data_IF_087960530783
#
_entry.id   IF_087960530783
#
_cell.length_a   1.000
_cell.length_b   1.000
_cell.length_c   1.000
_cell.angle_alpha   90.00
_cell.angle_beta   90.00
_cell.angle_gamma   90.00
#
_symmetry.space_group_name_H-M   'P 1'
#
loop_
_entity.id
_entity.type
_entity.pdbx_description
1 polymer ?
#
# COMPACT_ATOMS: atom_id res chain seq x y z
N UNK A 1 17.40 4.45 -1.50
CA UNK A 1 17.23 3.13 -0.79
C UNK A 1 16.24 3.13 -0.03
N UNK A 2 14.79 2.90 0.03
CA UNK A 2 13.57 3.06 0.53
C UNK A 2 14.07 2.36 1.95
N UNK A 3 14.36 2.80 3.06
CA UNK A 3 14.30 2.43 4.59
C UNK A 3 13.12 2.18 5.14
N UNK A 4 12.86 1.23 5.90
CA UNK A 4 11.56 1.27 6.52
C UNK A 4 11.61 2.35 7.62
N UNK A 5 10.36 3.17 7.61
CA UNK A 5 10.22 3.78 8.66
C UNK A 5 8.64 3.93 9.11
N UNK A 6 7.88 3.98 10.17
CA UNK A 6 6.80 4.57 10.54
C UNK A 6 5.87 5.47 9.31
N UNK A 7 7.11 6.27 9.01
CA UNK A 7 6.11 7.48 8.50
C UNK A 7 6.24 7.31 6.80
N UNK A 8 7.08 6.49 6.52
CA UNK A 8 7.24 6.10 5.35
C UNK A 8 5.53 5.22 4.69
N UNK A 9 5.71 4.09 5.55
CA UNK A 9 4.47 3.46 5.85
C UNK A 9 3.02 4.19 5.89
N UNK A 10 2.95 5.19 6.52
CA UNK A 10 1.86 5.80 6.44
C UNK A 10 1.63 6.68 5.47
N UNK A 11 2.69 7.43 5.15
CA UNK A 11 2.85 7.85 3.27
C UNK A 11 2.03 6.98 2.57
N UNK A 12 2.77 6.22 2.13
CA UNK A 12 2.38 5.04 1.31
C UNK A 12 0.85 4.82 1.58
N UNK A 13 0.25 4.58 2.64
CA UNK A 13 -1.08 4.08 3.27
C UNK A 13 -1.29 5.16 2.32
N UNK A 14 -1.45 6.96 3.00
CA UNK A 14 -2.06 7.75 2.14
C UNK A 14 -1.99 7.91 0.80
N UNK A 15 -0.69 7.71 0.40
CA UNK A 15 -1.07 7.57 -1.20
C UNK A 15 -1.63 6.80 -2.08
N UNK A 16 -1.68 5.31 -1.54
CA UNK A 16 -2.35 4.64 -2.16
C UNK A 16 -3.95 4.63 -2.03
N UNK A 17 -4.26 5.16 -0.76
CA UNK A 17 -5.85 5.68 -0.13
C UNK A 17 -5.80 7.03 -1.86
N UNK A 18 -5.26 7.96 -1.95
CA UNK A 18 -5.38 8.87 -2.90
C UNK A 18 -5.36 8.44 -4.51
N UNK A 19 -4.77 7.67 -4.15
CA UNK A 19 -4.62 7.47 -5.94
C UNK A 19 -5.98 6.29 -6.21
N UNK A 20 -6.53 5.37 -5.14
CA UNK A 20 -7.69 4.56 -5.36
C UNK A 20 -9.31 5.45 -5.14
N UNK A 21 -8.97 6.91 -5.09
CA UNK A 21 -9.99 8.17 -5.67
C UNK A 21 -10.51 8.54 -7.00
N UNK A 22 -9.24 8.05 -7.80
CA UNK A 22 -9.18 8.10 -8.85
C UNK A 22 -9.55 6.79 -9.94
N UNK A 23 -10.08 5.87 -9.12
CA UNK A 23 -10.45 4.51 -9.96
C UNK A 23 -12.20 4.81 -10.39
N UNK A 24 -11.71 4.30 -11.34
CA UNK A 24 -13.26 4.38 -12.12
C UNK A 24 -14.21 3.37 -12.57
N UNK A 25 -13.10 2.23 -12.66
CA UNK A 25 -14.21 1.04 -13.37
C UNK A 25 -14.02 0.18 -12.04
N UNK A 26 -13.47 0.27 -11.03
CA UNK A 26 -13.40 -0.72 -9.59
C UNK A 26 -14.06 -0.22 -8.69
N UNK A 27 -14.84 -1.56 -7.67
CA UNK A 27 -15.42 -0.93 -7.08
C UNK A 27 -14.15 -0.82 -5.75
N UNK A 28 -14.70 0.77 -5.60
CA UNK A 28 -13.98 1.54 -4.77
C UNK A 28 -13.92 0.87 -3.40
N UNK A 29 -14.96 0.55 -2.78
CA UNK A 29 -15.05 0.45 -1.10
C UNK A 29 -14.37 -0.84 -1.70
N UNK A 30 -14.55 -1.62 -2.50
CA UNK A 30 -13.66 -3.55 -2.06
C UNK A 30 -12.24 -2.88 -2.14
N UNK A 31 -11.49 -1.68 -2.75
CA UNK A 31 -10.38 -1.29 -3.14
C UNK A 31 -9.45 -1.05 -1.49
N UNK A 32 -10.62 -0.13 -1.56
CA UNK A 32 -10.45 0.35 0.19
C UNK A 32 -9.88 -0.30 1.35
N UNK A 33 -11.32 -1.50 1.31
CA UNK A 33 -11.15 -2.26 2.34
C UNK A 33 -10.16 -3.59 2.26
N UNK A 34 -10.01 -3.75 0.86
CA UNK A 34 -8.50 -4.28 0.80
C UNK A 34 -7.13 -4.05 1.50
N UNK A 35 -6.85 -2.55 0.70
CA UNK A 35 -5.75 -2.00 1.01
C UNK A 35 -5.66 -1.86 2.60
N UNK A 36 -7.26 -1.85 3.62
CA UNK A 36 -7.13 -1.64 4.86
C UNK A 36 -6.91 -3.22 5.58
N UNK A 37 -6.96 -4.54 4.63
CA UNK A 37 -6.74 -5.56 4.98
C UNK A 37 -5.24 -5.72 5.38
N UNK A 38 -4.64 -5.55 3.88
CA UNK A 38 -3.17 -5.88 3.81
C UNK A 38 -2.59 -5.46 4.97
N UNK A 39 -2.57 -4.12 5.14
CA UNK A 39 -2.08 -3.55 5.97
C UNK A 39 -2.43 -3.29 7.68
N UNK A 40 -3.30 -4.31 7.65
CA UNK A 40 -3.66 -4.57 9.35
C UNK A 40 -3.38 -6.40 9.04
N UNK A 41 -3.47 -6.68 8.29
CA UNK A 41 -2.61 -8.10 8.30
C UNK A 41 -0.86 -8.41 8.44
N UNK A 42 0.11 -7.30 8.27
CA UNK A 42 1.08 -6.83 7.68
C UNK A 42 1.52 -6.29 8.92
N UNK A 43 1.03 -5.20 9.80
CA UNK A 43 0.75 -4.76 10.94
C UNK A 43 1.93 -4.88 11.99
N UNK A 44 1.93 -6.46 12.62
CA UNK A 44 2.13 -7.43 13.34
C UNK A 44 3.73 -8.12 13.33
N UNK A 45 3.97 -7.35 11.48
CA UNK A 45 5.42 -8.10 10.71
C UNK A 45 6.18 -7.51 12.23
N UNK A 46 7.66 -8.77 12.72
CA UNK A 46 8.38 -8.54 14.00
C UNK A 46 9.52 -8.63 13.18
N UNK A 47 10.12 -9.11 11.76
CA UNK A 47 11.03 -9.36 11.18
C UNK A 47 11.04 -7.84 10.33
N UNK A 48 12.52 -7.00 10.69
CA UNK A 48 12.32 -5.99 9.62
C UNK A 48 12.76 -6.75 8.21
N UNK A 49 13.59 -7.41 7.87
CA UNK A 49 13.65 -8.01 6.62
C UNK A 49 11.81 -8.08 5.57
N UNK A 50 10.97 -8.24 6.43
CA UNK A 50 9.54 -8.47 6.07
C UNK A 50 9.08 -7.38 6.24
N UNK A 51 9.32 -6.71 6.75
CA UNK A 51 8.74 -4.97 6.80
C UNK A 51 9.36 -4.42 5.62
N UNK A 52 11.33 -4.45 5.39
CA UNK A 52 11.35 -3.74 4.03
C UNK A 52 10.86 -4.41 2.74
N UNK A 53 10.42 -5.66 3.03
CA UNK A 53 10.11 -6.70 1.40
C UNK A 53 8.84 -5.78 1.16
N UNK A 54 7.96 -5.79 2.16
CA UNK A 54 6.34 -5.08 2.47
C UNK A 54 6.18 -3.42 1.82
N UNK A 55 7.18 -3.08 2.37
CA UNK A 55 7.02 -1.49 2.15
C UNK A 55 7.47 -1.58 0.36
N UNK A 56 9.07 -1.98 0.35
CA UNK A 56 9.40 -2.15 -1.38
C UNK A 56 8.00 -2.26 -2.18
N UNK A 57 7.35 -3.50 -2.16
CA UNK A 57 5.95 -4.45 -2.99
C UNK A 57 4.97 -3.39 -2.78
N UNK A 58 4.90 -2.53 -2.06
CA UNK A 58 3.55 -1.42 -1.76
C UNK A 58 4.04 -0.07 -2.61
N UNK A 59 5.56 0.24 -2.47
CA UNK A 59 5.92 1.19 -3.21
C UNK A 59 6.17 0.98 -4.73
N UNK A 60 6.25 -0.15 -5.19
CA UNK A 60 6.49 -0.81 -6.71
C UNK A 60 4.73 -0.39 -6.77
N UNK A 61 3.92 -1.28 -6.08
CA UNK A 61 2.43 -1.39 -6.77
C UNK A 61 1.96 0.73 -6.85
N UNK A 62 2.43 1.11 -6.32
CA UNK A 62 1.98 2.78 -6.14
C UNK A 62 2.47 3.11 -7.57
N UNK A 63 3.89 2.99 -7.86
CA UNK A 63 4.81 3.32 -8.89
C UNK A 63 4.20 3.03 -10.19
N UNK A 64 3.67 1.81 -10.20
CA UNK A 64 3.07 0.80 -11.58
C UNK A 64 1.58 1.30 -11.63
N UNK A 65 0.92 2.63 -10.99
CA UNK A 65 -0.27 2.98 -10.92
C UNK A 65 -1.23 2.12 -10.70
N UNK A 66 -1.25 1.22 -9.23
CA UNK A 66 -1.92 0.34 -8.42
C UNK A 66 -1.90 -0.84 -9.36
N UNK A 67 -0.71 -1.55 -10.14
CA UNK A 67 -0.83 -2.74 -11.12
C UNK A 67 -2.07 -2.64 -12.28
N UNK A 68 -2.34 -1.18 -12.68
CA UNK A 68 -3.16 -1.52 -14.09
C UNK A 68 -4.33 -0.93 -12.92
N UNK A 69 -4.84 -1.38 -12.40
CA UNK A 69 -6.18 -0.48 -12.00
C UNK A 69 -6.89 0.38 -12.56
N UNK A 70 -7.97 0.84 -13.41
CA UNK A 70 -8.55 1.96 -13.83
C UNK A 70 -9.48 2.57 -13.31
#
# INVERSE_FOLDING_TARGET
>A
MATWSREAVLNLYRALLRQGRGLRYTDRDFYLSSIRKEFRKNQHLMSPEDKERHLKKGQAFLHSKLGGLI
#
